data_IF_284062620453
#
_entry.id   IF_284062620453
#
_cell.length_a   1.000
_cell.length_b   1.000
_cell.length_c   1.000
_cell.angle_alpha   90.00
_cell.angle_beta   90.00
_cell.angle_gamma   90.00
#
_symmetry.space_group_name_H-M   'P 1'
#
loop_
_entity.id
_entity.type
_entity.pdbx_description
1 polymer ?
#
# COMPACT_ATOMS: atom_id res chain seq x y z
N UNK A 1 -8.59 7.52 -13.69
CA UNK A 1 -9.59 6.69 -13.08
C UNK A 1 -8.60 5.46 -12.27
N UNK A 2 -8.30 4.43 -13.15
CA UNK A 2 -7.10 3.72 -12.46
C UNK A 2 -5.95 4.19 -11.86
N UNK A 3 -5.28 5.45 -11.94
CA UNK A 3 -4.69 5.87 -11.11
C UNK A 3 -5.34 6.55 -9.74
N UNK A 4 -6.41 7.14 -9.70
CA UNK A 4 -7.14 6.91 -8.44
C UNK A 4 -7.68 6.15 -7.94
N UNK A 5 -8.06 4.94 -8.39
CA UNK A 5 -8.41 3.75 -7.45
C UNK A 5 -7.00 3.27 -6.70
N UNK A 6 -5.84 3.37 -7.08
CA UNK A 6 -4.32 3.33 -6.85
C UNK A 6 -4.23 3.91 -5.85
N UNK A 7 -4.21 5.12 -6.18
CA UNK A 7 -3.89 6.54 -4.74
C UNK A 7 -5.18 6.28 -3.80
N UNK A 8 -6.17 5.79 -3.96
CA UNK A 8 -6.93 6.10 -2.98
C UNK A 8 -6.60 4.46 -1.91
N UNK A 9 -6.34 3.64 -2.80
CA UNK A 9 -6.19 2.36 -2.17
C UNK A 9 -4.57 2.46 -1.07
N UNK A 10 -3.75 3.09 -2.05
CA UNK A 10 -2.22 3.19 -1.07
C UNK A 10 -2.17 4.34 -0.01
N UNK A 11 -3.61 5.76 0.01
CA UNK A 11 -3.89 5.56 1.64
C UNK A 11 -4.43 5.12 2.71
N UNK A 12 -5.64 4.07 1.75
CA UNK A 12 -6.36 3.84 2.97
C UNK A 12 -5.24 2.27 3.86
N UNK A 13 -3.93 1.41 2.66
CA UNK A 13 -3.27 0.34 3.68
C UNK A 13 -2.30 1.65 4.40
N UNK A 14 -1.99 2.57 4.48
CA UNK A 14 -0.83 3.60 4.63
C UNK A 14 -1.37 3.95 6.23
N UNK A 15 -2.76 4.98 6.21
CA UNK A 15 -3.34 5.20 7.05
C UNK A 15 -3.90 4.32 8.53
N UNK A 16 -4.24 3.04 7.81
CA UNK A 16 -4.34 1.93 8.53
C UNK A 16 -3.13 1.05 9.14
N UNK A 17 -1.55 1.86 8.68
CA UNK A 17 -1.12 1.01 9.09
C UNK A 17 0.24 1.68 9.78
N UNK A 18 1.10 2.66 9.29
CA UNK A 18 2.14 3.37 9.91
C UNK A 18 1.67 4.50 11.10
N UNK A 19 0.93 5.04 10.94
CA UNK A 19 0.68 6.34 12.17
C UNK A 19 -0.20 5.33 13.17
N UNK A 20 -1.17 4.70 12.64
CA UNK A 20 -1.69 3.90 13.80
C UNK A 20 -1.34 3.06 14.43
N UNK A 21 -0.16 2.16 13.72
CA UNK A 21 0.72 1.05 14.58
C UNK A 21 1.87 2.19 15.80
N UNK A 22 2.26 3.05 15.39
CA UNK A 22 3.07 3.57 15.51
C UNK A 22 2.43 4.49 17.02
N UNK A 23 1.01 4.98 17.28
CA UNK A 23 0.12 5.40 17.86
C UNK A 23 0.06 4.23 19.60
N UNK A 24 -0.46 3.35 18.38
CA UNK A 24 -0.45 1.46 19.58
C UNK A 24 0.54 1.86 19.92
N UNK A 25 1.93 1.85 19.67
CA UNK A 25 3.34 1.30 20.27
C UNK A 25 3.22 2.54 21.54
N UNK A 26 3.15 3.82 21.16
CA UNK A 26 3.01 4.69 22.33
C UNK A 26 2.31 5.15 23.54
N UNK A 27 1.12 4.44 23.12
CA UNK A 27 -0.06 4.75 24.37
C UNK A 27 0.43 3.13 25.04
N UNK A 28 1.26 1.77 24.71
CA UNK A 28 1.32 0.73 25.28
C UNK A 28 0.94 -0.44 25.23
N UNK A 29 -0.46 -0.38 23.71
CA UNK A 29 -1.32 -1.31 23.40
C UNK A 29 -0.85 -2.69 23.37
N UNK A 30 0.69 -3.00 23.17
CA UNK A 30 1.69 -3.81 22.36
C UNK A 30 2.08 -3.95 24.04
N UNK A 31 2.04 -3.64 24.94
CA UNK A 31 2.77 -4.30 25.86
C UNK A 31 0.98 -5.41 26.50
N UNK A 32 0.14 -4.92 26.37
CA UNK A 32 -1.38 -5.14 26.87
C UNK A 32 -1.03 -6.84 25.78
N UNK A 33 -1.03 -6.63 24.38
CA UNK A 33 -0.87 -8.13 23.66
C UNK A 33 -0.16 -8.69 24.18
N UNK A 34 1.17 -8.83 25.20
CA UNK A 34 2.01 -9.98 25.29
C UNK A 34 1.42 -10.78 26.43
N UNK A 35 0.83 -10.03 27.17
CA UNK A 35 0.09 -10.90 28.48
C UNK A 35 -1.50 -12.19 27.55
N UNK A 36 -1.36 -12.04 26.54
CA UNK A 36 -2.28 -12.61 25.82
C UNK A 36 -1.69 -14.02 24.80
N UNK A 37 -2.17 -15.44 25.18
CA UNK A 37 -1.03 -16.38 24.40
C UNK A 37 -1.08 -16.03 22.77
N UNK A 38 -1.08 -14.94 22.23
CA UNK A 38 -1.21 -14.74 21.20
C UNK A 38 -0.05 -14.61 20.03
N UNK A 39 0.39 -15.61 19.20
CA UNK A 39 1.57 -15.92 18.56
C UNK A 39 2.09 -14.31 17.83
N UNK A 40 3.33 -14.19 17.68
CA UNK A 40 3.59 -12.75 17.12
C UNK A 40 3.28 -12.75 15.49
N UNK A 41 3.39 -13.68 14.82
CA UNK A 41 2.87 -13.78 13.26
C UNK A 41 1.91 -13.53 13.78
N UNK A 42 0.79 -13.56 14.41
CA UNK A 42 -0.71 -13.13 13.91
C UNK A 42 -0.82 -12.21 14.54
N UNK A 43 -0.46 -11.03 15.33
CA UNK A 43 -0.64 -9.97 15.52
C UNK A 43 -0.11 -9.14 14.33
N UNK A 44 0.88 -9.77 13.61
CA UNK A 44 1.34 -8.93 12.51
C UNK A 44 0.76 -8.98 10.74
N UNK A 45 0.29 -10.58 10.87
CA UNK A 45 -0.78 -10.41 9.88
C UNK A 45 -2.46 -10.53 10.10
N UNK A 46 -2.90 -10.32 11.26
CA UNK A 46 -4.44 -9.40 11.49
C UNK A 46 -4.01 -7.62 11.27
N UNK A 47 -2.84 -7.08 11.56
CA UNK A 47 -2.93 -5.86 11.33
C UNK A 47 -2.64 -6.01 9.76
N UNK A 48 -2.17 -6.32 8.87
CA UNK A 48 -2.11 -6.48 7.11
C UNK A 48 -3.38 -6.73 6.83
N UNK A 49 -4.27 -7.92 7.60
CA UNK A 49 -5.45 -8.21 6.81
C UNK A 49 -6.72 -6.86 7.02
N UNK A 50 -6.20 -6.27 7.92
CA UNK A 50 -7.62 -4.78 8.36
C UNK A 50 -6.85 -4.21 7.56
N UNK A 51 -5.73 -3.91 7.39
CA UNK A 51 -5.04 -2.80 5.92
C UNK A 51 -5.67 -2.89 4.39
N UNK A 52 -5.32 -4.54 3.99
CA UNK A 52 -5.87 -4.70 3.32
C UNK A 52 -7.49 -4.23 3.37
N UNK A 53 -8.18 -5.04 3.83
CA UNK A 53 -9.51 -4.89 4.20
C UNK A 53 -9.78 -3.11 3.99
N UNK A 54 -9.00 -2.61 4.96
CA UNK A 54 -9.40 -0.50 4.80
C UNK A 54 -9.06 -0.36 3.44
N UNK A 55 -8.61 -1.27 2.12
CA UNK A 55 -8.56 -0.58 1.38
C UNK A 55 -9.91 -0.54 0.11
N UNK A 56 -10.42 -1.93 0.47
CA UNK A 56 -12.00 -2.40 -0.32
C UNK A 56 -12.68 -1.04 -0.81
N UNK A 57 -13.05 -0.65 0.68
CA UNK A 57 -14.29 0.55 0.11
C UNK A 57 -13.36 1.43 -0.57
N UNK A 58 -12.69 1.79 -0.01
CA UNK A 58 -12.01 3.23 -0.59
C UNK A 58 -11.60 2.75 -2.33
N UNK A 59 -11.38 1.77 -2.67
CA UNK A 59 -11.42 1.55 -4.41
C UNK A 59 -13.02 1.19 -4.51
N UNK A 60 -14.09 1.09 -4.18
CA UNK A 60 -15.08 0.53 -4.33
C UNK A 60 -15.81 1.91 -4.61
N UNK A 61 -15.36 3.03 -3.84
CA UNK A 61 -15.95 4.07 -3.77
C UNK A 61 -15.74 4.92 -5.03
N UNK A 62 -14.60 5.14 -5.27
CA UNK A 62 -13.55 5.20 -6.68
C UNK A 62 -14.37 4.37 -7.53
N UNK A 63 -14.63 3.60 -7.99
CA UNK A 63 -14.91 2.86 -8.77
C UNK A 63 -16.06 3.49 -9.36
N UNK A 64 -17.08 3.03 -8.19
CA UNK A 64 -18.55 3.71 -8.17
C UNK A 64 -18.68 5.30 -8.65
N UNK A 65 -17.62 6.07 -8.38
CA UNK A 65 -17.90 7.05 -8.72
C UNK A 65 -16.96 7.23 -10.35
N UNK A 66 -16.25 6.47 -10.44
CA UNK A 66 -16.14 6.01 -11.88
C UNK A 66 -17.13 6.17 -12.93
N UNK A 67 -17.90 5.00 -12.29
CA UNK A 67 -19.01 4.97 -13.07
C UNK A 67 -20.05 5.67 -13.32
N UNK A 68 -20.51 6.51 -12.08
CA UNK A 68 -21.75 8.01 -12.31
C UNK A 68 -21.30 8.65 -13.22
N UNK A 69 -19.80 9.20 -12.55
CA UNK A 69 -19.48 10.46 -13.57
C UNK A 69 -18.65 10.60 -14.82
N UNK A 70 -18.50 9.49 -15.12
CA UNK A 70 -17.41 9.68 -16.12
C UNK A 70 -17.68 8.10 -17.12
N UNK A 71 -19.08 7.40 -16.85
CA UNK A 71 -19.95 6.45 -17.87
C UNK A 71 -18.75 5.48 -18.89
N UNK A 72 -17.58 4.89 -17.73
CA UNK A 72 -16.67 3.86 -17.99
C UNK A 72 -17.46 2.17 -18.32
N UNK A 73 -17.41 1.97 -19.65
CA UNK A 73 -18.35 1.18 -19.80
C UNK A 73 -16.92 -0.26 -19.44
N UNK A 74 -16.97 -0.71 -18.65
CA UNK A 74 -16.07 -1.92 -18.61
C UNK A 74 -17.47 -3.02 -18.21
N UNK A 75 -17.16 -4.48 -18.67
CA UNK A 75 -17.71 -5.80 -17.67
C UNK A 75 -17.19 -5.90 -16.54
N UNK A 76 -18.80 -6.90 -15.55
CA UNK A 76 -18.34 -6.67 -14.45
C UNK A 76 -17.26 -7.50 -14.23
N UNK A 77 -16.72 -8.21 -15.14
CA UNK A 77 -15.99 -9.52 -14.89
C UNK A 77 -14.42 -8.60 -15.05
N UNK A 78 -14.48 -7.07 -15.83
CA UNK A 78 -13.05 -6.52 -16.06
C UNK A 78 -12.96 -5.89 -14.14
N UNK A 79 -14.06 -5.07 -14.51
CA UNK A 79 -14.10 -4.64 -12.83
C UNK A 79 -13.77 -5.39 -11.67
N UNK A 80 -14.25 -6.51 -11.67
CA UNK A 80 -13.75 -7.31 -10.58
C UNK A 80 -12.35 -8.32 -10.52
N UNK A 81 -11.76 -8.09 -12.11
CA UNK A 81 -10.49 -8.83 -12.05
C UNK A 81 -9.58 -7.05 -11.92
N UNK A 82 -9.78 -6.27 -12.35
CA UNK A 82 -8.85 -4.67 -11.90
C UNK A 82 -8.91 -4.76 -10.33
N UNK A 83 -10.08 -4.63 -9.81
CA UNK A 83 -9.97 -4.58 -8.18
C UNK A 83 -9.19 -5.62 -7.75
N UNK A 84 -9.32 -6.71 -8.07
CA UNK A 84 -8.93 -7.84 -7.45
C UNK A 84 -6.86 -7.82 -7.59
N UNK A 85 -6.77 -7.10 -8.76
CA UNK A 85 -5.11 -7.47 -9.53
C UNK A 85 -4.99 -6.00 -8.29
N UNK A 86 -5.49 -4.94 -8.40
CA UNK A 86 -5.01 -3.73 -7.80
C UNK A 86 -4.63 -3.85 -6.08
N UNK A 87 -5.95 -4.87 -5.82
CA UNK A 87 -5.98 -5.49 -4.61
C UNK A 87 -4.85 -6.11 -3.85
N UNK A 88 -4.72 -7.07 -4.56
CA UNK A 88 -3.24 -7.64 -4.29
C UNK A 88 -2.13 -7.23 -4.53
N UNK A 89 -2.11 -6.00 -5.43
CA UNK A 89 -1.13 -4.73 -5.48
C UNK A 89 -0.19 -4.11 -4.56
N UNK A 90 -1.62 -3.79 -3.69
CA UNK A 90 -1.03 -2.77 -2.60
C UNK A 90 -0.56 -3.43 -1.19
N UNK A 91 -0.55 -4.85 -1.58
CA UNK A 91 -0.07 -5.59 -0.36
C UNK A 91 1.77 -5.36 0.13
N UNK A 92 3.04 -4.63 -1.05
CA UNK A 92 4.01 -4.24 -0.37
C UNK A 92 3.50 -2.83 0.33
N UNK A 93 2.91 -2.09 -0.49
CA UNK A 93 2.91 -0.84 0.17
C UNK A 93 2.19 -0.97 1.78
N UNK A 94 0.88 -1.84 1.96
CA UNK A 94 0.56 -2.15 3.27
C UNK A 94 1.76 -2.96 4.36
N UNK A 95 2.96 -3.29 3.61
CA UNK A 95 4.04 -4.42 4.66
C UNK A 95 5.14 -2.59 5.03
N UNK A 96 4.84 -1.54 4.02
CA UNK A 96 5.80 -0.77 4.25
C UNK A 96 5.02 0.48 4.70
N UNK A 97 3.88 0.54 4.75
CA UNK A 97 3.59 0.97 5.96
C UNK A 97 3.76 0.30 7.42
N UNK A 98 3.59 -1.11 7.99
CA UNK A 98 3.76 -1.97 8.96
C UNK A 98 5.19 -1.50 9.57
N UNK A 99 5.92 -1.61 8.39
CA UNK A 99 7.60 -1.62 8.85
C UNK A 99 7.86 0.07 9.30
N UNK A 100 6.99 1.30 9.02
CA UNK A 100 7.43 2.52 9.34
C UNK A 100 6.35 2.40 10.77
N UNK A 101 5.35 1.72 10.64
CA UNK A 101 4.62 2.11 12.34
C UNK A 101 5.55 1.08 13.50
N UNK A 102 6.55 0.55 13.25
CA UNK A 102 7.46 0.00 13.70
C UNK A 102 8.69 0.32 14.04
N UNK A 103 9.57 1.17 13.09
CA UNK A 103 9.94 2.18 12.97
C UNK A 103 10.02 3.57 13.73
N UNK A 104 9.21 4.19 13.13
CA UNK A 104 9.00 5.89 13.42
C UNK A 104 8.52 5.80 15.07
N UNK A 105 8.86 7.08 15.65
CA UNK A 105 8.22 7.61 16.70
C UNK A 105 6.82 8.12 16.17
N UNK A 106 5.77 8.09 17.38
CA UNK A 106 4.64 8.45 17.28
C UNK A 106 4.38 10.13 16.31
N UNK A 107 4.86 11.03 16.46
CA UNK A 107 5.10 12.05 16.37
C UNK A 107 5.66 12.45 14.85
N UNK A 108 6.50 11.45 14.15
CA UNK A 108 7.19 11.37 12.90
C UNK A 108 6.25 10.36 12.23
N UNK A 109 5.81 9.45 12.62
CA UNK A 109 4.98 8.19 11.87
C UNK A 109 4.19 9.12 10.59
N UNK A 110 3.23 10.02 11.10
CA UNK A 110 2.47 10.18 10.47
C UNK A 110 3.08 11.38 9.25
N UNK A 111 3.41 12.27 9.30
CA UNK A 111 4.24 12.99 8.40
C UNK A 111 5.39 12.18 7.79
N UNK A 112 6.15 11.29 8.44
CA UNK A 112 6.92 10.46 7.10
C UNK A 112 6.09 9.51 6.40
N UNK A 113 4.70 9.02 7.06
CA UNK A 113 3.98 8.02 5.87
C UNK A 113 3.22 8.98 4.78
N UNK A 114 3.10 10.37 5.15
CA UNK A 114 2.22 11.72 3.91
C UNK A 114 3.46 12.07 3.30
N UNK A 115 4.62 12.28 3.25
CA UNK A 115 5.83 11.99 2.54
C UNK A 115 6.27 10.94 1.60
N UNK A 116 5.97 9.87 1.95
CA UNK A 116 6.26 8.98 1.15
C UNK A 116 4.64 8.98 0.07
N UNK A 117 3.64 8.58 0.72
CA UNK A 117 2.88 8.93 0.41
C UNK A 117 2.37 9.40 -0.92
N UNK A 118 2.87 10.87 -0.80
CA UNK A 118 3.14 11.87 -1.69
C UNK A 118 4.42 11.35 -2.89
N UNK A 119 5.48 11.26 -2.32
CA UNK A 119 6.43 10.69 -2.94
C UNK A 119 6.52 9.83 -3.75
N UNK A 120 5.70 8.45 -3.58
CA UNK A 120 5.00 7.29 -4.02
C UNK A 120 4.22 8.49 -5.40
N UNK A 121 3.09 8.74 -4.87
CA UNK A 121 1.86 9.27 -6.00
C UNK A 121 2.49 10.37 -6.79
N UNK A 122 3.83 10.99 -6.98
CA UNK A 122 3.87 12.25 -7.99
C UNK A 122 4.77 10.75 -8.70
N UNK A 123 6.09 10.34 -8.21
CA UNK A 123 6.94 9.43 -8.54
C UNK A 123 6.50 8.62 -9.86
N UNK A 124 5.37 7.72 -8.77
CA UNK A 124 4.74 6.40 -9.35
C UNK A 124 4.07 6.79 -10.54
N UNK A 125 3.82 8.06 -11.37
CA UNK A 125 2.76 8.42 -12.48
C UNK A 125 1.36 8.30 -11.94
N UNK A 126 0.94 8.66 -10.73
CA UNK A 126 -0.78 8.57 -10.37
C UNK A 126 -1.24 9.93 -10.63
N UNK A 127 -0.25 11.20 -10.37
CA UNK A 127 -1.05 12.73 -10.50
C UNK A 127 -0.85 12.83 -11.95
N UNK A 128 -0.04 12.43 -12.64
CA UNK A 128 0.69 12.67 -14.14
C UNK A 128 1.15 11.62 -14.78
N UNK A 129 0.44 11.67 -16.15
CA UNK A 129 0.58 10.67 -17.26
C UNK A 129 2.31 10.25 -16.86
N UNK A 130 2.74 9.60 -17.23
CA UNK A 130 4.02 9.38 -17.48
C UNK A 130 5.25 9.46 -18.85
N UNK A 131 3.76 10.06 -19.90
CA UNK A 131 4.17 11.03 -21.18
C UNK A 131 4.49 12.26 -21.24
N UNK A 132 4.23 13.02 -19.71
CA UNK A 132 4.54 14.04 -19.60
C UNK A 132 5.88 14.08 -18.53
N UNK A 133 5.99 13.14 -18.08
CA UNK A 133 7.18 13.22 -17.01
C UNK A 133 8.53 13.12 -17.47
N UNK A 134 9.96 13.83 -17.43
CA UNK A 134 11.01 13.79 -17.89
C UNK A 134 11.72 12.03 -17.60
N UNK A 135 12.40 11.88 -18.52
CA UNK A 135 12.73 10.48 -18.81
C UNK A 135 13.42 9.84 -17.59
N UNK A 136 14.11 10.75 -16.79
CA UNK A 136 14.51 10.39 -15.24
C UNK A 136 13.96 9.87 -14.44
N UNK A 137 12.51 10.43 -14.33
CA UNK A 137 11.71 10.27 -13.15
C UNK A 137 10.59 9.26 -13.66
N UNK A 138 10.32 9.16 -14.91
CA UNK A 138 9.78 7.91 -15.75
C UNK A 138 10.45 6.58 -15.47
N UNK A 139 11.59 6.41 -15.44
CA UNK A 139 12.66 5.33 -14.95
C UNK A 139 12.49 5.07 -13.63
N UNK A 140 12.33 6.13 -13.14
CA UNK A 140 12.23 5.49 -11.36
C UNK A 140 10.68 5.25 -11.12
N UNK A 141 9.85 5.63 -11.73
CA UNK A 141 8.45 5.48 -11.49
C UNK A 141 8.23 3.94 -11.56
N UNK A 142 8.74 3.87 -12.66
CA UNK A 142 8.41 2.45 -13.12
C UNK A 142 9.05 1.49 -12.04
N UNK A 143 9.65 1.69 -11.45
CA UNK A 143 10.23 0.67 -10.23
C UNK A 143 10.00 0.96 -9.04
N UNK A 144 8.49 1.85 -9.15
CA UNK A 144 7.67 1.86 -7.54
C UNK A 144 6.89 1.12 -7.33
N UNK A 145 6.23 0.62 -6.69
CA UNK A 145 5.03 -0.19 -6.44
C UNK A 145 4.00 0.26 -6.85
N UNK A 146 3.65 1.61 -6.40
CA UNK A 146 2.43 2.98 -7.25
C UNK A 146 2.45 2.67 -8.38
N UNK A 147 3.66 2.64 -9.15
CA UNK A 147 3.17 2.84 -10.37
C UNK A 147 2.39 1.39 -10.99
N UNK A 148 3.57 0.00 -10.77
CA UNK A 148 2.88 -1.33 -10.91
C UNK A 148 1.89 -1.81 -10.20
N UNK A 149 1.02 -1.03 -9.42
CA UNK A 149 -0.19 -1.18 -8.88
C UNK A 149 -1.08 -0.27 -9.94
N UNK A 150 -0.64 0.87 -10.36
CA UNK A 150 -1.93 0.75 -11.66
C UNK A 150 -1.40 0.18 -13.21
N UNK A 151 -0.40 0.14 -13.57
CA UNK A 151 0.11 -0.75 -14.90
C UNK A 151 -1.05 -2.12 -14.63
N UNK A 152 -1.33 -2.78 -13.56
CA UNK A 152 -2.14 -4.01 -13.27
C UNK A 152 -3.52 -3.47 -13.35
N UNK A 153 -3.88 -2.29 -13.48
CA UNK A 153 -5.55 -1.66 -13.65
C UNK A 153 -5.48 -0.82 -15.30
N UNK A 154 -4.49 -0.47 -15.59
CA UNK A 154 -4.42 -0.08 -16.92
C UNK A 154 -4.22 -1.32 -18.04
N UNK A 155 -3.46 -2.55 -17.69
CA UNK A 155 -3.80 -3.45 -18.43
C UNK A 155 -4.94 -4.10 -19.00
N UNK A 156 -5.80 -4.41 -17.82
CA UNK A 156 -7.36 -4.41 -17.56
C UNK A 156 -8.54 -3.55 -18.80
N UNK A 157 -7.93 -2.55 -18.69
CA UNK A 157 -8.90 -1.48 -18.99
C UNK A 157 -8.13 -1.14 -20.61
N UNK A 158 -7.48 -2.51 -21.47
CA UNK A 158 -6.98 -2.00 -22.77
C UNK A 158 -5.95 -1.37 -22.91
N UNK A 159 -5.03 -0.92 -22.20
CA UNK A 159 -3.78 0.17 -21.70
C UNK A 159 -1.83 -1.13 -22.21
N UNK A 160 -1.29 -0.72 -22.56
CA UNK A 160 -0.14 -1.50 -23.48
C UNK A 160 0.92 -1.61 -21.88
N UNK A 161 0.67 -2.32 -21.18
CA UNK A 161 1.10 -2.03 -19.80
C UNK A 161 1.96 -3.59 -19.45
N UNK A 162 3.06 -3.68 -19.12
CA UNK A 162 3.52 -5.02 -19.01
C UNK A 162 3.14 -5.53 -17.88
N UNK A 163 2.13 -6.41 -17.42
CA UNK A 163 2.34 -7.40 -16.37
C UNK A 163 3.26 -7.96 -15.95
N UNK A 164 4.48 -8.76 -16.46
CA UNK A 164 5.59 -9.39 -16.10
C UNK A 164 6.38 -8.73 -15.00
N UNK A 165 6.49 -7.21 -15.52
CA UNK A 165 7.53 -6.38 -15.11
C UNK A 165 6.80 -5.87 -13.93
N UNK A 166 5.60 -6.06 -13.93
CA UNK A 166 4.58 -5.13 -12.95
C UNK A 166 4.56 -6.05 -11.63
N UNK A 167 4.59 -7.47 -12.22
CA UNK A 167 4.43 -8.79 -11.18
C UNK A 167 5.78 -8.60 -10.18
N UNK A 168 6.75 -8.15 -11.22
CA UNK A 168 8.09 -8.47 -10.51
C UNK A 168 8.68 -7.61 -9.76
N UNK A 169 8.27 -6.33 -9.89
CA UNK A 169 8.32 -4.96 -8.93
C UNK A 169 7.46 -5.41 -8.15
N UNK A 170 6.27 -5.75 -7.97
CA UNK A 170 5.38 -6.10 -6.75
C UNK A 170 5.97 -6.68 -5.87
N UNK A 171 6.74 -8.34 -6.36
CA UNK A 171 7.32 -9.18 -5.52
C UNK A 171 8.53 -8.86 -4.83
N UNK A 172 9.59 -8.03 -5.86
CA UNK A 172 10.37 -7.47 -5.08
C UNK A 172 10.27 -6.32 -3.57
N UNK A 173 9.24 -5.38 -4.07
CA UNK A 173 8.89 -4.83 -2.74
C UNK A 173 8.17 -5.46 -1.91
N UNK A 174 7.24 -6.22 -2.28
CA UNK A 174 7.02 -7.19 -0.74
C UNK A 174 7.95 -8.12 -0.51
N UNK A 175 9.10 -8.46 -0.89
CA UNK A 175 10.02 -9.45 -0.17
C UNK A 175 10.63 -8.39 0.79
N UNK A 176 11.08 -6.74 -0.03
CA UNK A 176 11.50 -5.95 0.91
C UNK A 176 11.07 -5.53 1.79
N UNK A 177 9.80 -5.02 2.06
CA UNK A 177 9.26 -4.42 2.57
C UNK A 177 8.85 -5.29 3.76
N UNK A 178 8.58 -6.81 3.54
CA UNK A 178 8.04 -8.04 4.74
C UNK A 178 9.59 -8.04 5.22
N UNK A 179 10.58 -8.37 4.59
CA UNK A 179 11.73 -7.96 5.41
C UNK A 179 12.20 -7.01 6.79
N UNK A 180 11.96 -5.88 5.74
CA UNK A 180 11.58 -4.66 7.08
C UNK A 180 10.65 -4.50 7.84
N UNK A 181 9.70 -4.96 7.38
CA UNK A 181 8.15 -5.00 8.92
C UNK A 181 8.68 -6.17 9.92
N UNK A 182 9.30 -7.36 9.43
CA UNK A 182 9.87 -8.16 10.16
C UNK A 182 10.99 -7.70 11.03
N UNK A 183 11.90 -7.12 10.54
CA UNK A 183 13.02 -6.93 11.64
C UNK A 183 13.39 -5.53 12.32
N UNK A 184 12.00 -5.16 11.93
CA UNK A 184 11.11 -3.88 12.92
C UNK A 184 10.77 -4.38 13.80
N UNK A 185 10.00 -4.91 13.18
CA UNK A 185 8.70 -5.86 14.63
C UNK A 185 10.15 -6.74 15.33
N UNK A 186 10.71 -7.43 15.29
CA UNK A 186 11.78 -8.26 15.94
C UNK A 186 12.36 -7.16 16.76
N UNK A 187 12.90 -6.02 16.24
CA UNK A 187 13.79 -4.99 16.81
C UNK A 187 12.98 -4.49 18.15
N UNK A 188 11.42 -4.11 17.87
CA UNK A 188 10.79 -3.64 18.71
C UNK A 188 10.32 -4.34 20.05
N UNK A 189 10.23 -5.76 19.75
CA UNK A 189 10.39 -6.85 20.85
C UNK A 189 11.09 -7.37 21.84
N UNK A 190 12.69 -7.06 21.06
CA UNK A 190 13.81 -6.87 21.82
C UNK A 190 14.02 -6.12 23.20
N UNK A 191 13.45 -4.85 22.52
CA UNK A 191 14.03 -3.56 23.04
C UNK A 191 13.19 -3.48 24.14
N UNK A 192 11.80 -4.02 24.58
CA UNK A 192 10.88 -3.75 25.05
C UNK A 192 10.87 -5.20 26.33
N UNK A 193 11.66 -5.62 26.19
CA UNK A 193 11.93 -7.08 27.12
C UNK A 193 12.44 -6.49 28.22
N UNK A 194 11.61 -6.87 29.38
CA UNK A 194 12.76 -6.12 30.96
C UNK A 194 13.84 -6.50 30.78
#
# INVERSE_FOLDING_TARGET
MVAMIAYGAMWAVFSATGPRIAHERAIGWTRQLRVTPLRPASALSGKLVTALAAALPAMVLVAVTAVASHHVQLSAAQWLAMLAAMWAGVLPLALLGLAIGYLAADEIAFPLTMALYFALGALGGLWMPPSVMPHAMQDIGQALPSDAVAELGWRITGGQASVPKAVLVLAAWTLGSATAALLAYRRHTIRSAP
#
